data_IF_045307580029
#
_entry.id   IF_045307580029
#
_cell.length_a   1.000
_cell.length_b   1.000
_cell.length_c   1.000
_cell.angle_alpha   90.00
_cell.angle_beta   90.00
_cell.angle_gamma   90.00
#
_symmetry.space_group_name_H-M   'P 1'
#
loop_
_entity.id
_entity.type
_entity.pdbx_description
1 polymer ?
#
# COMPACT_ATOMS: atom_id res chain seq x y z
N UNK A 1 15.85 -41.28 -15.40
CA UNK A 1 14.10 -41.07 -15.61
C UNK A 1 14.11 -39.92 -13.84
N UNK A 2 14.73 -38.56 -14.06
CA UNK A 2 14.66 -38.20 -13.41
C UNK A 2 14.56 -36.28 -14.05
N UNK A 3 14.33 -36.29 -15.02
CA UNK A 3 14.08 -34.88 -15.70
C UNK A 3 12.37 -34.73 -16.02
N UNK A 4 11.54 -35.33 -15.88
CA UNK A 4 10.51 -35.57 -15.98
C UNK A 4 8.99 -34.38 -15.01
N UNK A 5 10.12 -34.60 -13.48
CA UNK A 5 9.15 -33.74 -12.94
C UNK A 5 9.40 -32.41 -12.79
N UNK A 6 10.58 -31.95 -12.90
CA UNK A 6 11.06 -30.28 -13.00
C UNK A 6 10.17 -29.85 -14.20
N UNK A 7 9.74 -30.27 -15.26
CA UNK A 7 9.20 -29.61 -16.26
C UNK A 7 7.63 -29.60 -15.91
N UNK A 8 7.14 -30.66 -14.92
CA UNK A 8 5.64 -30.24 -14.36
C UNK A 8 5.34 -29.30 -13.39
N UNK A 9 6.29 -28.94 -12.78
CA UNK A 9 6.47 -27.71 -11.65
C UNK A 9 6.22 -26.55 -12.95
N UNK A 10 7.03 -26.17 -13.62
CA UNK A 10 7.37 -25.27 -14.47
C UNK A 10 6.26 -24.78 -15.83
N UNK A 11 5.22 -25.94 -15.77
CA UNK A 11 3.71 -25.86 -16.46
C UNK A 11 2.75 -25.56 -15.72
N UNK A 12 2.30 -25.43 -14.64
CA UNK A 12 1.06 -25.07 -13.52
C UNK A 12 1.27 -23.31 -13.58
N UNK A 13 1.83 -22.60 -14.31
CA UNK A 13 1.32 -21.28 -14.21
C UNK A 13 0.25 -21.12 -15.36
N UNK A 14 -0.36 -22.05 -16.18
CA UNK A 14 -1.11 -21.63 -17.27
C UNK A 14 -2.89 -21.63 -17.08
N UNK A 15 -3.57 -22.12 -16.11
CA UNK A 15 -4.68 -22.15 -15.76
C UNK A 15 -5.42 -20.86 -14.37
N UNK A 16 -5.11 -20.35 -13.79
CA UNK A 16 -4.99 -19.31 -13.18
C UNK A 16 -5.93 -18.04 -13.09
N UNK A 17 -6.73 -18.32 -13.96
CA UNK A 17 -7.16 -17.12 -14.07
C UNK A 17 -8.05 -16.04 -12.32
N UNK A 18 -6.67 -15.87 -12.28
CA UNK A 18 -6.80 -15.22 -10.64
C UNK A 18 -7.61 -13.83 -10.94
N UNK A 19 -8.66 -13.89 -10.11
CA UNK A 19 -9.66 -12.35 -9.79
C UNK A 19 -8.84 -11.25 -9.20
N UNK A 20 -8.25 -10.50 -9.85
CA UNK A 20 -6.92 -9.40 -8.78
C UNK A 20 -7.95 -8.14 -9.46
N UNK A 21 -8.17 -7.53 -8.18
CA UNK A 21 -8.86 -5.90 -8.11
C UNK A 21 -7.98 -5.72 -7.43
N UNK A 22 -7.72 -3.83 -8.16
CA UNK A 22 -7.11 -2.82 -7.50
C UNK A 22 -8.04 -2.61 -6.57
N UNK A 23 -8.18 -1.83 -5.63
CA UNK A 23 -9.14 -0.92 -4.74
C UNK A 23 -7.78 -0.24 -3.93
N UNK A 24 -8.51 1.23 -2.97
CA UNK A 24 -8.06 1.89 -2.40
C UNK A 24 -8.58 2.71 -2.27
N UNK A 25 -8.57 4.13 -1.13
CA UNK A 25 -9.29 5.42 -0.53
C UNK A 25 -8.57 6.43 -0.92
N UNK A 26 -8.69 7.21 -1.67
CA UNK A 26 -7.56 8.31 -1.20
C UNK A 26 -8.72 9.45 -0.57
N UNK A 27 -8.03 9.98 0.78
CA UNK A 27 -8.34 10.71 1.77
C UNK A 27 -7.44 11.84 1.80
N UNK A 28 -8.01 12.86 1.10
CA UNK A 28 -6.69 13.93 1.49
C UNK A 28 -8.00 15.43 1.66
N UNK A 29 -7.34 16.42 2.53
CA UNK A 29 -8.28 17.86 2.77
C UNK A 29 -7.30 18.80 3.13
N UNK A 30 -7.86 19.84 3.39
CA UNK A 30 -7.23 21.27 3.59
C UNK A 30 -7.21 21.03 5.25
N UNK A 31 -6.02 21.43 6.51
CA UNK A 31 -6.68 21.64 7.26
C UNK A 31 -5.98 22.98 8.30
N UNK A 32 -6.71 23.63 8.69
CA UNK A 32 -6.34 24.97 9.23
C UNK A 32 -6.24 24.75 11.01
N UNK A 33 -5.41 24.79 11.27
CA UNK A 33 -4.90 25.23 12.74
C UNK A 33 -4.95 26.36 13.47
N UNK A 34 -5.34 26.70 14.23
CA UNK A 34 -4.97 27.91 14.81
C UNK A 34 -4.38 27.46 16.53
N UNK A 35 -3.58 28.40 17.05
CA UNK A 35 -2.73 27.47 17.80
C UNK A 35 -2.66 29.36 18.87
N UNK A 36 -2.70 29.98 19.95
CA UNK A 36 -2.12 30.50 20.85
C UNK A 36 -1.36 30.34 21.52
N UNK A 37 0.03 30.65 21.38
CA UNK A 37 1.12 30.35 22.10
C UNK A 37 1.54 32.17 22.87
N UNK A 38 1.60 32.07 24.49
CA UNK A 38 2.09 33.35 24.95
C UNK A 38 1.16 34.53 24.52
N UNK A 39 -0.05 34.53 24.20
CA UNK A 39 -0.78 35.54 23.70
C UNK A 39 -0.94 35.94 21.92
N UNK A 40 0.47 35.13 21.09
CA UNK A 40 0.45 35.27 19.96
C UNK A 40 -0.71 34.47 19.27
N UNK A 41 -1.58 34.74 17.95
CA UNK A 41 -2.19 34.46 17.51
C UNK A 41 -1.47 33.33 16.10
N UNK A 42 -1.02 32.14 16.32
CA UNK A 42 -0.80 31.45 15.03
C UNK A 42 -1.40 30.82 14.09
N UNK A 43 -1.54 30.39 12.69
CA UNK A 43 -2.12 29.85 12.23
C UNK A 43 -1.62 29.35 11.25
N UNK A 44 -1.83 28.20 10.87
CA UNK A 44 -1.03 26.85 10.01
C UNK A 44 -2.29 26.34 9.13
N UNK A 45 -1.78 26.65 7.60
CA UNK A 45 -3.14 25.80 6.85
C UNK A 45 -2.10 25.01 6.01
N UNK A 46 -2.05 23.71 6.17
CA UNK A 46 -1.87 22.55 5.31
C UNK A 46 -2.44 21.16 4.96
N UNK A 47 -2.20 20.42 3.61
CA UNK A 47 -2.74 19.49 3.32
C UNK A 47 -2.45 18.32 4.02
N UNK A 48 -3.25 17.87 4.72
CA UNK A 48 -3.07 16.71 5.30
C UNK A 48 -4.07 15.63 4.65
N UNK A 49 -3.43 13.70 4.82
CA UNK A 49 -3.94 13.23 4.49
C UNK A 49 -4.60 12.06 5.42
N UNK A 50 -5.94 11.88 5.52
CA UNK A 50 -6.68 11.28 6.24
C UNK A 50 -6.53 9.43 6.21
N UNK A 51 -5.55 9.14 6.04
CA UNK A 51 -5.42 7.64 5.80
C UNK A 51 -5.47 7.34 4.46
N UNK A 52 -5.11 7.31 3.58
CA UNK A 52 -4.70 7.06 1.90
C UNK A 52 -4.33 6.06 1.79
N UNK A 53 -4.37 4.81 0.89
CA UNK A 53 -4.08 3.77 0.91
C UNK A 53 -4.69 2.73 -0.24
N UNK A 54 -3.84 2.07 -1.16
CA UNK A 54 -4.13 1.09 -2.07
C UNK A 54 -3.85 0.04 -2.22
N UNK A 55 -4.40 -1.01 -2.33
CA UNK A 55 -4.55 -2.40 -2.27
C UNK A 55 -4.74 -3.29 -2.95
N UNK A 56 -4.19 -4.39 -3.43
CA UNK A 56 -4.48 -5.26 -4.22
C UNK A 56 -5.33 -6.82 -3.29
N UNK A 57 -6.00 -7.09 -4.16
CA UNK A 57 -6.49 -8.36 -3.72
C UNK A 57 -7.07 -9.35 -4.66
N UNK A 58 -6.66 -10.34 -4.58
CA UNK A 58 -6.88 -11.71 -5.45
C UNK A 58 -7.45 -12.84 -4.98
N UNK A 59 -7.99 -13.60 -6.38
CA UNK A 59 -8.59 -14.89 -6.03
C UNK A 59 -8.70 -16.04 -6.58
N UNK A 60 -7.58 -16.91 -5.99
CA UNK A 60 -7.41 -18.04 -7.14
C UNK A 60 -8.52 -19.38 -6.58
N UNK A 61 -9.26 -20.30 -7.56
CA UNK A 61 -9.79 -21.34 -7.17
C UNK A 61 -9.18 -22.39 -7.84
N UNK A 62 -8.65 -22.87 -6.17
CA UNK A 62 -7.81 -24.20 -6.04
C UNK A 62 -8.87 -25.63 -5.99
N UNK A 63 -9.60 -25.50 -6.93
CA UNK A 63 -10.41 -26.43 -6.86
C UNK A 63 -12.11 -26.83 -6.38
N UNK A 64 -12.93 -27.58 -6.92
CA UNK A 64 -14.18 -27.36 -6.32
C UNK A 64 -14.44 -26.04 -5.89
N UNK A 65 -14.92 -26.16 -4.97
CA UNK A 65 -15.68 -24.97 -4.66
C UNK A 65 -15.09 -23.39 -3.75
N UNK A 66 -13.51 -23.94 -3.47
CA UNK A 66 -13.07 -23.12 -2.69
C UNK A 66 -11.76 -22.44 -3.56
N UNK A 67 -11.52 -21.31 -2.85
CA UNK A 67 -10.64 -20.16 -3.50
C UNK A 67 -9.91 -19.54 -2.01
N UNK A 68 -8.55 -19.34 -2.45
CA UNK A 68 -7.62 -18.63 -1.95
C UNK A 68 -7.75 -17.40 -2.15
N UNK A 69 -7.69 -16.59 -1.14
CA UNK A 69 -8.10 -15.26 -1.59
C UNK A 69 -6.64 -14.60 -0.65
N UNK A 70 -6.04 -13.99 -1.76
CA UNK A 70 -4.85 -12.83 -0.94
C UNK A 70 -4.80 -11.56 -0.67
N UNK A 71 -4.33 -10.82 -0.27
CA UNK A 71 -4.48 -9.35 0.31
C UNK A 71 -3.44 -8.43 0.57
N UNK A 72 -2.87 -7.42 -0.17
CA UNK A 72 -2.05 -6.23 0.13
C UNK A 72 -2.43 -5.20 0.28
N UNK A 73 -2.01 -4.50 1.25
CA UNK A 73 -2.04 -3.02 1.52
C UNK A 73 -0.97 -1.83 1.62
N UNK A 74 -1.15 -0.85 1.15
CA UNK A 74 -0.26 -0.02 1.34
C UNK A 74 -0.51 0.91 1.71
N UNK A 75 -0.25 1.76 2.28
CA UNK A 75 -0.34 3.39 2.73
C UNK A 75 0.63 4.34 1.94
N UNK A 76 -0.44 5.51 1.28
CA UNK A 76 0.24 5.82 0.09
C UNK A 76 -0.56 7.37 0.73
N UNK A 77 0.44 7.77 1.71
CA UNK A 77 0.11 9.34 2.12
C UNK A 77 0.15 10.19 0.96
N UNK A 78 -0.60 11.51 0.74
CA UNK A 78 -1.31 12.28 -0.17
C UNK A 78 -0.17 13.64 0.16
N UNK A 79 -0.21 13.88 1.92
CA UNK A 79 0.15 14.83 2.17
C UNK A 79 1.52 15.36 2.20
N UNK A 80 1.44 17.01 1.98
CA UNK A 80 2.73 16.96 1.42
C UNK A 80 2.93 18.41 2.79
N UNK A 81 4.00 17.81 3.53
CA UNK A 81 4.91 18.21 4.39
C UNK A 81 6.27 18.27 3.96
N UNK A 82 6.62 18.28 2.99
CA UNK A 82 8.01 18.17 2.21
C UNK A 82 8.40 17.12 1.56
N UNK A 83 7.79 15.86 0.65
CA UNK A 83 8.56 15.23 -0.03
C UNK A 83 7.43 14.57 -0.92
N UNK A 84 7.71 14.40 -2.05
CA UNK A 84 6.92 13.37 -3.01
C UNK A 84 7.11 12.14 -2.67
N UNK A 85 5.82 11.46 -2.87
CA UNK A 85 5.44 10.08 -2.34
C UNK A 85 6.54 8.91 -2.49
N UNK A 86 7.44 9.83 -3.54
CA UNK A 86 9.18 8.88 -3.42
C UNK A 86 9.86 8.87 -2.15
N UNK A 87 10.12 10.22 -1.73
CA UNK A 87 10.37 10.63 -0.51
C UNK A 87 10.16 9.80 0.73
N UNK A 88 8.90 9.46 0.93
CA UNK A 88 7.85 9.15 2.23
C UNK A 88 8.43 7.57 1.61
N UNK A 89 8.73 6.68 1.06
CA UNK A 89 9.22 5.23 0.36
C UNK A 89 10.64 5.25 0.69
N UNK A 90 11.03 6.06 0.82
CA UNK A 90 13.02 5.85 0.96
C UNK A 90 12.84 6.50 2.44
N UNK A 91 12.24 7.46 2.89
CA UNK A 91 12.52 7.26 4.15
C UNK A 91 11.93 6.30 5.08
N UNK A 92 10.89 5.33 4.80
CA UNK A 92 10.47 3.97 5.16
C UNK A 92 11.24 3.11 5.19
N UNK A 93 12.01 3.27 4.25
CA UNK A 93 13.09 1.72 3.72
C UNK A 93 14.40 2.63 4.51
N UNK A 94 14.57 3.61 4.87
CA UNK A 94 15.82 4.06 5.73
C UNK A 94 15.68 3.76 7.28
N UNK A 95 14.58 4.09 7.62
CA UNK A 95 13.94 3.79 8.74
C UNK A 95 14.20 2.39 9.58
N UNK A 96 13.52 1.37 8.24
CA UNK A 96 14.08 0.07 8.33
C UNK A 96 14.71 -0.52 8.41
N UNK A 97 16.04 0.09 8.03
CA UNK A 97 17.47 -0.09 8.23
C UNK A 97 18.30 -0.20 9.45
N UNK A 98 17.67 1.16 10.05
CA UNK A 98 17.71 1.67 11.14
C UNK A 98 17.47 1.04 12.48
N UNK A 99 16.45 0.29 12.22
CA UNK A 99 15.47 -0.37 13.32
C UNK A 99 16.01 -1.71 13.66
N UNK A 100 17.39 -2.27 13.15
CA UNK A 100 17.69 -3.54 14.01
C UNK A 100 18.92 -3.96 14.02
#
# INVERSE_FOLDING_TARGET
MKKCILIFCAALPLAAWADVNLYGNIRSGVSVSRVTVGGERHSTTSIDDFGSYIGMRGSHPIGGSNNVIWQFEQDTPVSNSGGSMREYFRKKKENSMFSR
#
